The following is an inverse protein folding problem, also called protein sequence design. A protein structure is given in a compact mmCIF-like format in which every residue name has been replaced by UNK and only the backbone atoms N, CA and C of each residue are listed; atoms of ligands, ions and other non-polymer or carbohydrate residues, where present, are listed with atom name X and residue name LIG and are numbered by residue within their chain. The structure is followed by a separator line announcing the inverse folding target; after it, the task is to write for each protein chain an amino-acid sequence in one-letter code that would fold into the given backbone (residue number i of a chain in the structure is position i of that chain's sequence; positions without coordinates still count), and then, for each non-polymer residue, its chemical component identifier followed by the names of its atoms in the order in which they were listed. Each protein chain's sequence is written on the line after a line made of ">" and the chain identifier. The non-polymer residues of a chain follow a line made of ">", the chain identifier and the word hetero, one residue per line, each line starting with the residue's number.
data_IF_876756841827
#
_entry.id   IF_876756841827
#
_cell.length_a   1.000
_cell.length_b   1.000
_cell.length_c   1.000
_cell.angle_alpha   90.00
_cell.angle_beta   90.00
_cell.angle_gamma   90.00
#
_symmetry.space_group_name_H-M   'P 1'
#
loop_
_entity.id
_entity.type
_entity.pdbx_description
1 polymer ?
#
# COMPACT_ATOMS: atom_id res chain seq x y z
N UNK A 1 19.53 5.03 3.04
CA UNK A 1 18.94 4.07 2.99
C UNK A 1 19.56 3.15 2.04
N UNK A 2 19.37 2.11 2.77
CA UNK A 2 19.69 0.55 1.71
C UNK A 2 18.74 0.42 0.72
N UNK A 3 18.09 1.11 -0.06
CA UNK A 3 17.00 0.74 -1.34
C UNK A 3 17.64 -0.08 -2.50
N UNK A 4 17.05 -0.79 -3.01
CA UNK A 4 17.46 -1.39 -4.57
C UNK A 4 17.36 -0.18 -5.44
N UNK A 5 18.46 -0.33 -6.48
CA UNK A 5 18.81 0.21 -7.34
C UNK A 5 17.65 -0.45 -8.62
N UNK A 6 17.66 0.27 -9.52
CA UNK A 6 17.27 -0.64 -10.67
C UNK A 6 17.77 -1.42 -11.15
N UNK A 7 18.76 -1.17 -11.28
CA UNK A 7 19.75 -2.27 -11.61
C UNK A 7 19.63 -3.86 -11.26
N UNK A 8 19.65 -3.19 -9.40
CA UNK A 8 19.49 -4.62 -8.55
C UNK A 8 18.29 -5.30 -9.46
N UNK A 9 17.11 -4.95 -9.89
CA UNK A 9 15.65 -5.67 -10.52
C UNK A 9 16.16 -6.59 -10.82
N UNK A 10 16.86 -6.58 -11.88
CA UNK A 10 17.57 -8.22 -12.47
C UNK A 10 17.84 -9.15 -12.04
N UNK A 11 18.63 -8.83 -11.03
CA UNK A 11 19.28 -9.91 -10.46
C UNK A 11 18.18 -10.43 -9.30
N UNK A 12 17.32 -9.89 -8.64
CA UNK A 12 16.40 -10.21 -7.65
C UNK A 12 15.21 -10.89 -8.52
N UNK A 13 15.10 -10.47 -9.22
CA UNK A 13 13.85 -11.15 -10.31
C UNK A 13 14.29 -12.81 -10.90
N UNK A 14 15.42 -12.67 -11.33
CA UNK A 14 16.30 -13.70 -11.22
C UNK A 14 16.45 -15.00 -10.60
N UNK A 15 16.61 -14.44 -9.39
CA UNK A 15 16.94 -15.22 -8.30
C UNK A 15 15.60 -15.62 -7.28
N UNK A 16 14.37 -14.69 -7.01
CA UNK A 16 13.04 -15.18 -6.75
C UNK A 16 12.78 -15.95 -8.18
N UNK A 17 12.53 -15.60 -9.40
CA UNK A 17 11.93 -16.92 -10.02
C UNK A 17 12.74 -18.19 -10.15
N UNK A 18 13.95 -18.44 -9.88
CA UNK A 18 14.93 -19.86 -9.88
C UNK A 18 13.92 -20.54 -8.23
N UNK A 19 13.80 -20.00 -7.41
CA UNK A 19 12.48 -20.20 -6.56
C UNK A 19 11.22 -20.49 -6.46
N UNK A 20 10.66 -20.24 -7.74
CA UNK A 20 8.91 -19.59 -7.88
C UNK A 20 8.66 -18.72 -7.08
N UNK A 21 9.38 -17.94 -6.63
CA UNK A 21 8.75 -16.63 -5.82
C UNK A 21 8.07 -15.54 -6.90
N UNK A 22 7.21 -15.11 -6.73
CA UNK A 22 6.67 -13.57 -7.50
C UNK A 22 7.38 -12.16 -6.68
N UNK A 23 7.42 -11.40 -7.64
CA UNK A 23 8.11 -10.44 -7.16
C UNK A 23 7.88 -9.11 -7.78
N UNK A 24 7.14 -8.19 -6.38
CA UNK A 24 6.13 -7.04 -6.70
C UNK A 24 7.09 -5.72 -6.35
N UNK A 25 7.03 -4.64 -7.50
CA UNK A 25 7.38 -3.54 -6.96
C UNK A 25 6.75 -2.60 -6.46
N UNK A 26 6.84 -1.63 -5.25
CA UNK A 26 6.19 -0.75 -4.72
C UNK A 26 6.81 -0.06 -5.48
N UNK A 27 5.63 1.33 -6.09
CA UNK A 27 5.46 2.07 -6.76
C UNK A 27 4.39 3.46 -6.51
N UNK A 28 3.92 3.60 -5.03
CA UNK A 28 2.57 3.82 -4.28
C UNK A 28 2.84 5.07 -3.25
N UNK A 29 3.72 6.01 -4.05
CA UNK A 29 4.02 7.57 -3.69
C UNK A 29 3.11 8.61 -4.77
N UNK A 30 3.12 9.42 -3.65
CA UNK A 30 2.08 10.39 -4.46
C UNK A 30 3.48 11.11 -5.52
N UNK A 31 3.38 11.12 -7.15
CA UNK A 31 3.97 11.91 -7.57
C UNK A 31 3.42 13.37 -8.07
N UNK A 32 4.66 13.81 -8.01
CA UNK A 32 5.04 15.72 -8.62
C UNK A 32 5.36 15.31 -9.87
N UNK A 33 5.22 16.37 -10.70
CA UNK A 33 5.89 16.26 -11.84
C UNK A 33 6.64 16.44 -12.42
N UNK A 34 7.75 16.55 -11.74
CA UNK A 34 9.52 16.09 -11.60
C UNK A 34 9.47 15.09 -11.27
N UNK A 35 8.41 14.24 -11.08
CA UNK A 35 8.84 12.65 -10.67
C UNK A 35 8.68 11.74 -11.79
N UNK A 36 7.45 12.45 -12.59
CA UNK A 36 6.83 11.58 -13.89
C UNK A 36 7.98 10.85 -14.51
N UNK A 37 8.95 11.62 -15.35
CA UNK A 37 10.39 10.93 -15.71
C UNK A 37 10.62 9.68 -15.16
N UNK A 38 11.22 10.07 -14.24
CA UNK A 38 11.95 8.85 -13.09
C UNK A 38 10.93 7.49 -12.92
N UNK A 39 9.79 8.10 -12.75
CA UNK A 39 8.53 7.09 -12.58
C UNK A 39 8.30 6.35 -13.97
N UNK A 40 8.75 6.84 -15.08
CA UNK A 40 8.45 5.63 -15.92
C UNK A 40 9.47 5.23 -16.49
N UNK A 41 10.59 5.73 -16.06
CA UNK A 41 12.32 4.69 -16.29
C UNK A 41 12.01 3.44 -15.01
N UNK A 42 11.08 3.75 -14.38
CA UNK A 42 11.37 2.68 -12.62
C UNK A 42 10.37 1.39 -13.66
N UNK A 43 9.37 1.90 -13.75
CA UNK A 43 8.16 0.83 -14.73
C UNK A 43 8.65 0.30 -16.00
N UNK A 44 9.47 0.83 -16.85
CA UNK A 44 10.25 0.10 -17.99
C UNK A 44 11.21 -0.56 -17.58
N UNK A 45 12.36 -0.30 -16.81
CA UNK A 45 13.28 -1.19 -15.85
C UNK A 45 12.29 -2.65 -15.49
N UNK A 46 11.39 -2.32 -14.83
CA UNK A 46 10.23 -3.52 -14.10
C UNK A 46 9.62 -4.34 -15.04
N UNK A 47 9.52 -3.69 -16.07
CA UNK A 47 8.92 -4.41 -17.42
C UNK A 47 10.25 -5.07 -17.97
N UNK A 48 10.98 -4.99 -18.10
CA UNK A 48 12.55 -5.43 -18.41
C UNK A 48 12.67 -6.44 -17.72
N UNK A 49 13.02 -6.49 -16.43
CA UNK A 49 13.65 -7.17 -15.58
C UNK A 49 12.32 -8.63 -15.60
N UNK A 50 11.21 -8.53 -15.80
CA UNK A 50 9.96 -9.14 -15.94
C UNK A 50 9.41 -8.88 -14.40
N UNK A 51 9.26 -8.29 -13.51
CA UNK A 51 8.52 -8.00 -12.38
C UNK A 51 7.36 -8.40 -12.50
N UNK A 52 7.02 -8.92 -11.25
CA UNK A 52 5.60 -9.59 -11.69
C UNK A 52 4.43 -9.34 -11.49
N UNK A 53 4.38 -7.73 -10.63
CA UNK A 53 3.34 -7.03 -10.85
C UNK A 53 4.20 -5.59 -9.82
N UNK A 54 3.49 -4.25 -10.79
CA UNK A 54 3.82 -2.64 -9.79
C UNK A 54 2.48 -2.78 -8.75
N UNK A 55 3.08 -2.40 -7.22
CA UNK A 55 1.51 -1.97 -6.64
C UNK A 55 1.46 -0.35 -6.59
N UNK A 56 0.68 0.19 -7.38
CA UNK A 56 0.61 1.55 -7.26
C UNK A 56 -0.48 2.44 -6.58
N UNK A 57 -0.71 3.47 -6.90
CA UNK A 57 -1.69 4.24 -5.79
C UNK A 57 -1.17 5.51 -6.83
N UNK A 58 -0.76 6.30 -7.33
CA UNK A 58 -0.86 7.38 -8.24
C UNK A 58 -1.72 7.03 -9.43
N UNK A 59 -2.31 7.86 -10.22
CA UNK A 59 -2.79 7.75 -11.37
C UNK A 59 -2.17 7.59 -12.37
N UNK A 60 -1.16 8.39 -12.51
CA UNK A 60 -0.45 8.33 -13.44
C UNK A 60 0.86 7.00 -13.76
N UNK A 61 1.11 6.48 -12.65
CA UNK A 61 2.09 5.20 -12.24
C UNK A 61 0.89 4.02 -12.70
N UNK A 62 -0.48 4.26 -12.06
CA UNK A 62 -1.36 3.38 -12.51
C UNK A 62 -1.20 2.88 -14.19
N UNK A 63 -2.00 3.79 -14.83
CA UNK A 63 -1.84 4.30 -16.39
C UNK A 63 -0.79 4.04 -16.79
N UNK A 64 0.59 4.34 -17.04
CA UNK A 64 1.77 4.26 -17.38
C UNK A 64 2.07 2.93 -17.44
N UNK A 65 2.04 2.07 -16.25
CA UNK A 65 2.28 0.38 -16.07
C UNK A 65 1.10 -0.09 -16.76
N UNK A 66 0.01 -0.10 -16.96
CA UNK A 66 -1.07 -0.99 -18.03
C UNK A 66 -0.67 -0.58 -19.26
N UNK A 67 -0.30 0.78 -19.71
CA UNK A 67 -0.60 1.03 -20.96
C UNK A 67 1.22 -0.12 -21.62
N UNK A 68 1.90 -0.10 -20.49
CA UNK A 68 3.42 -0.60 -20.66
C UNK A 68 2.94 -2.39 -20.32
N UNK A 69 1.91 -2.73 -20.19
CA UNK A 69 1.46 -4.33 -20.07
C UNK A 69 2.11 -4.84 -19.00
N UNK A 70 2.43 -4.14 -17.66
CA UNK A 70 2.87 -4.75 -16.41
C UNK A 70 1.24 -4.51 -15.73
N UNK A 71 1.59 -6.30 -15.29
CA UNK A 71 0.40 -6.54 -13.99
C UNK A 71 0.28 -4.93 -12.71
N UNK A 72 -0.61 -4.90 -12.55
CA UNK A 72 -0.96 -3.46 -11.47
C UNK A 72 -1.90 -4.39 -10.22
N UNK A 73 -1.29 -4.05 -9.03
CA UNK A 73 -1.90 -4.22 -7.88
C UNK A 73 -2.28 -2.73 -7.57
N UNK A 74 -3.54 -2.71 -6.61
CA UNK A 74 -4.06 -0.88 -6.28
C UNK A 74 -3.55 -1.51 -4.81
N UNK A 75 -2.55 -0.07 -4.86
CA UNK A 75 -2.17 0.19 -3.44
C UNK A 75 -3.49 0.42 -2.23
N UNK A 76 -3.43 0.00 -1.20
CA UNK A 76 -4.02 0.67 -0.03
C UNK A 76 -4.28 1.74 0.14
N UNK A 77 -3.28 2.85 -0.30
CA UNK A 77 -3.34 4.03 -0.42
C UNK A 77 -4.56 4.69 -1.17
N UNK A 78 -5.23 3.92 -1.78
CA UNK A 78 -6.26 4.53 -2.72
C UNK A 78 -7.45 4.21 -2.06
N UNK A 79 -7.48 3.65 -0.20
CA UNK A 79 -8.63 3.58 0.34
C UNK A 79 -9.83 2.74 -0.50
N UNK A 80 -9.46 1.99 -1.45
CA UNK A 80 -10.87 1.49 -1.90
C UNK A 80 -11.44 0.90 -0.81
N UNK A 81 -13.25 1.58 -0.56
CA UNK A 81 -13.49 0.61 0.53
C UNK A 81 -15.01 0.06 0.12
N UNK A 82 -15.68 0.32 -1.06
CA UNK A 82 -16.57 -0.09 -1.85
C UNK A 82 -17.03 -0.16 -3.74
N UNK A 83 -17.45 -0.58 -3.61
CA UNK A 83 -17.87 -1.85 -5.22
C UNK A 83 -17.60 -0.64 -6.59
N UNK A 84 -18.01 0.69 -5.91
CA UNK A 84 -17.87 1.65 -7.35
C UNK A 84 -16.70 1.83 -7.13
N UNK A 85 -16.47 2.27 -6.15
CA UNK A 85 -14.73 3.29 -6.35
C UNK A 85 -13.88 1.48 -6.84
N UNK A 86 -14.10 0.14 -6.46
CA UNK A 86 -13.43 -0.76 -7.13
C UNK A 86 -13.07 -0.86 -8.48
N UNK A 87 -14.97 -1.18 -8.98
CA UNK A 87 -14.71 -0.41 -10.70
C UNK A 87 -14.24 -0.01 -11.10
N UNK A 88 -14.37 1.80 -10.99
CA UNK A 88 -13.71 2.30 -11.25
C UNK A 88 -11.91 2.14 -11.83
N UNK A 89 -11.72 1.65 -10.64
CA UNK A 89 -9.95 0.88 -11.20
C UNK A 89 -9.96 -0.03 -11.82
N UNK A 90 -10.50 -1.38 -11.49
CA UNK A 90 -10.47 -2.46 -12.00
C UNK A 90 -10.20 -2.81 -13.59
N UNK A 91 -10.86 -1.55 -14.14
CA UNK A 91 -9.73 -1.63 -15.31
C UNK A 91 -8.38 -0.83 -15.87
N UNK A 92 -7.78 -0.71 -14.60
CA UNK A 92 -6.40 -0.62 -14.61
C UNK A 92 -5.86 -1.91 -13.76
N UNK A 93 -5.89 -2.56 -12.74
CA UNK A 93 -5.54 -3.61 -12.08
C UNK A 93 -6.63 -4.71 -12.28
N UNK A 94 -5.94 -5.97 -11.61
CA UNK A 94 -6.16 -7.44 -11.42
C UNK A 94 -6.42 -8.16 -10.49
N UNK A 95 -5.68 -7.12 -8.90
CA UNK A 95 -5.95 -7.39 -7.71
C UNK A 95 -5.93 -5.66 -6.97
N UNK A 96 -6.29 -5.54 -6.44
CA UNK A 96 -6.86 -4.46 -5.22
C UNK A 96 -6.42 -4.97 -3.59
N UNK A 97 -5.88 -4.07 -2.86
CA UNK A 97 -5.79 -4.14 -1.55
C UNK A 97 -6.82 -3.05 -0.80
N UNK A 98 -8.03 -3.62 -0.24
CA UNK A 98 -8.97 -2.90 0.40
C UNK A 98 -8.32 -1.54 0.98
N UNK A 99 -9.34 -0.84 1.53
CA UNK A 99 -9.11 -0.05 2.61
C UNK A 99 -8.89 -0.88 4.12
N UNK A 100 -8.17 -0.45 4.91
CA UNK A 100 -7.64 -1.26 5.86
C UNK A 100 -8.67 -1.19 7.26
N UNK A 101 -9.94 0.05 7.23
CA UNK A 101 -10.81 0.17 7.76
C UNK A 101 -12.10 -0.66 7.79
N UNK A 102 -12.19 -1.34 6.47
CA UNK A 102 -13.09 -2.83 6.40
C UNK A 102 -13.13 -3.57 7.59
N UNK A 103 -14.08 -4.28 7.59
CA UNK A 103 -14.33 -5.32 8.91
C UNK A 103 -14.87 -6.22 8.06
N UNK A 104 -15.25 -7.56 8.46
CA UNK A 104 -14.94 -8.82 7.33
C UNK A 104 -16.19 -8.70 6.71
N UNK A 105 -17.80 -7.88 7.24
CA UNK A 105 -18.69 -8.75 6.80
C UNK A 105 -18.57 -7.26 5.05
N UNK A 106 -18.42 -5.68 5.43
CA UNK A 106 -18.08 -5.21 4.17
C UNK A 106 -17.03 -5.87 3.29
N UNK A 107 -16.20 -6.07 3.66
CA UNK A 107 -15.32 -7.55 2.34
C UNK A 107 -16.00 -8.49 1.96
N UNK A 108 -16.82 -9.19 2.79
CA UNK A 108 -17.51 -10.28 2.14
C UNK A 108 -18.40 -9.56 1.01
N UNK A 109 -19.06 -8.52 1.66
CA UNK A 109 -19.99 -7.60 0.65
C UNK A 109 -19.42 -7.32 -1.02
N UNK A 110 -17.99 -6.45 -0.79
CA UNK A 110 -17.28 -6.30 -2.09
C UNK A 110 -17.33 -7.56 -2.85
N UNK A 111 -16.63 -8.51 -1.85
CA UNK A 111 -16.64 -10.14 -2.52
C UNK A 111 -17.86 -10.58 -3.40
N UNK A 112 -18.93 -10.57 -2.37
CA UNK A 112 -20.08 -10.95 -3.48
C UNK A 112 -19.82 -10.11 -4.62
N UNK A 113 -20.28 -9.36 -4.86
CA UNK A 113 -20.38 -7.87 -5.77
C UNK A 113 -19.43 -8.39 -7.10
N UNK A 114 -18.21 -8.44 -6.48
CA UNK A 114 -17.23 -8.69 -7.81
C UNK A 114 -17.83 -9.86 -8.55
N UNK A 115 -18.14 -10.90 -8.21
CA UNK A 115 -18.67 -12.16 -8.20
C UNK A 115 -20.40 -11.46 -9.18
N UNK A 116 -21.26 -11.28 -8.49
CA UNK A 116 -22.17 -10.77 -8.99
C UNK A 116 -22.74 -9.90 -10.51
N UNK A 117 -21.57 -9.09 -10.23
CA UNK A 117 -21.65 -8.16 -11.41
C UNK A 117 -20.20 -8.39 -12.23
N UNK A 118 -19.47 -9.39 -12.04
CA UNK A 118 -18.95 -10.09 -13.01
C UNK A 118 -17.44 -8.98 -13.13
N UNK A 119 -17.26 -8.70 -12.02
CA UNK A 119 -15.92 -7.69 -12.02
C UNK A 119 -14.73 -8.13 -12.40
N UNK A 120 -14.01 -7.69 -13.75
CA UNK A 120 -12.67 -8.34 -14.07
C UNK A 120 -12.03 -7.58 -14.13
N UNK A 121 -10.67 -7.26 -13.88
CA UNK A 121 -9.29 -6.79 -14.22
C UNK A 121 -9.00 -6.81 -15.92
N UNK A 122 -7.87 -6.02 -16.16
CA UNK A 122 -7.37 -6.11 -17.63
C UNK A 122 -7.12 -7.38 -18.19
N UNK A 123 -7.03 -8.35 -17.31
CA UNK A 123 -6.32 -9.86 -17.58
C UNK A 123 -7.53 -11.06 -17.88
N UNK A 124 -8.71 -10.33 -17.79
CA UNK A 124 -10.21 -10.81 -18.05
C UNK A 124 -10.87 -11.52 -17.05
N UNK A 125 -9.70 -11.90 -15.66
CA UNK A 125 -10.31 -12.81 -14.88
C UNK A 125 -11.12 -11.67 -13.91
N UNK A 126 -11.44 -12.47 -12.74
CA UNK A 126 -12.26 -11.64 -11.63
C UNK A 126 -11.28 -11.02 -10.82
N UNK A 127 -11.57 -9.44 -10.44
CA UNK A 127 -10.34 -8.85 -9.99
C UNK A 127 -10.36 -9.51 -8.46
N UNK A 128 -8.90 -9.67 -7.54
CA UNK A 128 -8.87 -10.78 -6.22
C UNK A 128 -8.22 -9.26 -5.32
N UNK A 129 -9.04 -9.77 -4.76
CA UNK A 129 -8.72 -8.99 -3.45
C UNK A 129 -7.56 -9.38 -2.16
N UNK A 130 -6.45 -8.42 -1.90
CA UNK A 130 -6.13 -8.75 -1.38
C UNK A 130 -6.06 -7.62 0.06
N UNK A 131 -5.87 -8.38 1.54
CA UNK A 131 -5.80 -7.91 3.12
C UNK A 131 -4.87 -7.72 3.75
N UNK A 132 -4.68 -6.96 4.49
CA UNK A 132 -3.48 -6.98 5.50
C UNK A 132 -4.01 -7.77 6.56
N UNK A 133 -3.59 -8.87 7.05
CA UNK A 133 -3.79 -9.31 8.17
C UNK A 133 -2.93 -9.62 9.25
N UNK A 134 -1.85 -9.14 9.10
CA UNK A 134 -0.50 -8.52 10.53
C UNK A 134 0.15 -7.77 10.14
N UNK A 135 0.67 -6.79 11.41
CA UNK A 135 1.42 -5.90 11.18
C UNK A 135 1.49 -4.75 11.74
N UNK A 136 1.78 -3.50 11.47
CA UNK A 136 1.33 -2.32 12.19
C UNK A 136 0.27 -1.53 11.53
N UNK A 137 -0.43 -1.22 11.83
CA UNK A 137 -1.37 -0.18 11.70
C UNK A 137 -1.21 1.11 11.73
N UNK A 138 -1.65 1.74 10.88
CA UNK A 138 -1.00 3.85 10.56
C UNK A 138 -2.05 3.98 10.83
N UNK A 139 -1.94 5.13 12.14
CA UNK A 139 -3.48 6.12 12.59
C UNK A 139 -3.92 6.77 11.60
N UNK A 140 -3.89 7.02 10.39
CA UNK A 140 -3.83 7.61 9.31
C UNK A 140 -4.46 6.90 8.14
N UNK A 141 -5.36 7.41 7.33
CA UNK A 141 -6.24 6.82 6.74
C UNK A 141 -5.01 6.89 5.20
N UNK A 142 -4.81 5.57 4.52
CA UNK A 142 -3.91 5.11 4.02
C UNK A 142 -2.70 6.46 3.01
N UNK A 143 -1.98 6.79 3.25
CA UNK A 143 -1.29 7.61 1.91
C UNK A 143 -2.24 9.36 2.18
N UNK A 144 -2.50 9.90 3.41
CA UNK A 144 -3.09 10.80 4.00
C UNK A 144 -2.45 11.36 5.25
N UNK A 145 -1.21 10.93 6.03
CA UNK A 145 -0.74 11.35 6.82
C UNK A 145 0.58 12.68 6.73
N UNK A 146 0.47 13.40 7.59
CA UNK A 146 1.16 14.90 7.78
C UNK A 146 2.35 14.79 8.94
N UNK A 147 1.98 14.07 9.77
CA UNK A 147 2.52 13.81 10.95
C UNK A 147 4.35 14.36 10.62
N UNK A 148 4.98 13.19 10.31
CA UNK A 148 5.98 13.26 9.75
C UNK A 148 6.77 14.39 8.98
N UNK A 149 6.14 14.80 7.65
CA UNK A 149 5.91 16.24 7.39
C UNK A 149 6.36 17.25 8.55
N UNK A 150 5.06 17.56 9.18
CA UNK A 150 4.73 18.75 10.08
C UNK A 150 6.20 18.73 10.77
N UNK A 151 6.73 17.53 11.72
CA UNK A 151 7.65 17.42 12.48
C UNK A 151 8.75 17.00 12.01
N UNK A 152 9.41 16.99 10.88
CA UNK A 152 10.49 16.74 10.56
C UNK A 152 10.94 17.24 8.87
N UNK A 153 10.27 17.40 8.84
CA UNK A 153 10.28 17.91 6.72
C UNK A 153 10.06 16.74 5.80
N UNK A 154 10.23 15.52 6.52
CA UNK A 154 10.05 14.29 6.28
C UNK A 154 8.33 13.77 5.76
N UNK A 155 8.09 14.03 3.88
CA UNK A 155 6.23 13.52 3.88
C UNK A 155 6.18 11.98 3.86
N UNK A 156 5.19 11.30 4.42
CA UNK A 156 5.67 9.99 4.80
C UNK A 156 4.43 9.37 3.47
N UNK A 157 3.56 10.20 2.75
CA UNK A 157 2.84 10.31 1.75
C UNK A 157 3.80 10.20 0.57
N UNK A 158 5.45 10.12 0.34
CA UNK A 158 6.72 10.59 -0.57
C UNK A 158 6.96 9.35 0.09
N UNK A 159 7.42 8.27 0.57
CA UNK A 159 7.44 7.18 1.36
C UNK A 159 8.89 7.79 2.65
N UNK A 160 8.75 8.86 2.94
CA UNK A 160 9.62 9.22 3.95
C UNK A 160 8.78 9.17 5.47
N UNK A 161 8.20 8.32 5.62
CA UNK A 161 7.66 7.83 7.06
C UNK A 161 8.52 7.77 8.36
N UNK A 162 8.16 8.79 9.19
CA UNK A 162 9.37 8.52 10.45
C UNK A 162 8.72 8.12 11.57
N UNK A 163 7.68 7.36 11.52
CA UNK A 163 7.41 6.64 12.63
C UNK A 163 7.17 7.10 13.59
N UNK A 164 6.70 8.63 13.55
CA UNK A 164 6.57 9.75 15.06
C UNK A 164 5.28 8.89 15.95
N UNK A 165 4.29 8.78 15.68
CA UNK A 165 3.06 8.22 16.14
C UNK A 165 3.07 6.75 16.56
N UNK A 166 4.71 5.86 16.68
CA UNK A 166 4.96 5.03 17.27
C UNK A 166 6.38 5.12 18.10
N UNK A 167 6.30 6.14 18.63
CA UNK A 167 7.50 6.66 19.84
C UNK A 167 7.15 6.45 21.02
N UNK A 168 8.03 6.42 22.43
CA UNK A 168 7.61 6.77 23.21
C UNK A 168 7.35 8.54 23.36
N UNK A 169 6.35 9.32 24.45
CA UNK A 169 5.94 9.74 24.46
C UNK A 169 5.83 10.14 26.26
N UNK A 170 5.57 11.78 26.81
CA UNK A 170 5.60 11.73 28.11
C UNK A 170 4.13 12.21 27.71
N UNK A 171 3.29 11.72 28.64
CA UNK A 171 2.05 12.79 29.17
C UNK A 171 1.87 13.76 30.68
N UNK A 172 1.74 14.35 29.98
CA UNK A 172 1.78 15.92 31.31
C UNK A 172 -0.50 15.91 31.54
N UNK A 173 -0.51 15.93 32.57
CA UNK A 173 -1.28 16.76 33.33
C UNK A 173 -1.24 18.17 33.18
N UNK A 174 -2.44 19.03 32.64
CA UNK A 174 -2.26 19.89 32.48
C UNK A 174 -2.92 21.07 33.95
N UNK A 175 -3.54 20.35 35.10
CA UNK A 175 -4.02 20.95 36.21
C UNK A 175 -3.36 20.27 37.33
N UNK A 176 -2.34 19.02 37.24
CA UNK A 176 -1.47 18.98 37.99
C UNK A 176 0.63 18.98 37.61
N UNK A 177 1.30 18.92 38.45
CA UNK A 177 2.46 18.16 37.65
C UNK A 177 2.59 17.07 37.32
N UNK A 178 2.03 15.81 37.63
CA UNK A 178 1.65 14.71 36.78
C UNK A 178 2.77 14.80 35.78
N UNK A 179 3.64 13.83 35.65
CA UNK A 179 3.92 13.43 34.21
C UNK A 179 4.37 11.60 34.30
N UNK A 180 3.64 11.15 33.25
CA UNK A 180 3.83 9.67 32.85
C UNK A 180 4.55 9.50 31.43
N UNK A 181 5.50 8.75 32.17
CA UNK A 181 5.95 8.24 30.86
C UNK A 181 5.30 7.02 30.02
N UNK A 182 5.16 7.45 29.18
CA UNK A 182 4.59 5.92 27.90
C UNK A 182 5.39 5.89 27.20
N UNK A 183 6.56 4.17 27.48
CA UNK A 183 6.92 3.40 26.77
C UNK A 183 6.13 2.83 25.61
N UNK A 184 4.88 2.80 25.94
CA UNK A 184 4.09 2.02 24.70
C UNK A 184 3.98 2.73 23.50
N UNK A 185 4.17 2.51 22.82
CA UNK A 185 3.83 2.92 21.50
C UNK A 185 2.30 3.24 20.88
N UNK A 186 1.68 3.06 21.35
CA UNK A 186 0.07 3.67 21.38
C UNK A 186 -1.05 4.63 21.90
N UNK A 187 0.21 5.54 22.04
CA UNK A 187 -0.28 6.92 22.42
C UNK A 187 -1.27 7.34 21.45
N UNK A 188 -0.39 7.27 20.03
CA UNK A 188 -0.54 8.02 19.01
C UNK A 188 -0.93 7.20 17.77
N UNK A 189 -0.75 5.86 17.74
CA UNK A 189 -1.24 4.77 17.29
C UNK A 189 -2.05 3.53 17.32
N UNK A 190 -2.51 2.59 16.62
CA UNK A 190 -3.43 1.94 16.87
C UNK A 190 -2.52 0.52 17.64
N UNK A 191 -3.25 -0.61 17.96
CA UNK A 191 -2.41 -1.44 17.84
C UNK A 191 -2.28 -2.15 16.67
N UNK A 192 -1.27 -3.06 16.75
CA UNK A 192 -0.88 -4.02 15.38
C UNK A 192 -2.06 -4.97 15.43
N UNK A 193 -2.20 -4.72 14.12
CA UNK A 193 -3.15 -6.03 13.57
C UNK A 193 -2.40 -7.51 13.79
N UNK A 194 -3.35 -8.32 14.46
CA UNK A 194 -3.36 -9.54 14.32
C UNK A 194 -4.26 -10.96 14.04
N UNK A 195 -4.98 -11.02 12.93
CA UNK A 195 -5.87 -11.85 11.98
C UNK A 195 -5.08 -13.28 12.09
N UNK A 196 -4.68 -13.70 12.38
CA UNK A 196 -4.02 -14.78 11.84
C UNK A 196 -4.67 -16.18 12.33
N UNK A 197 -5.08 -15.74 13.24
CA UNK A 197 -6.11 -16.83 13.91
C UNK A 197 -7.49 -16.85 13.62
N UNK A 198 -7.81 -15.85 12.15
CA UNK A 198 -9.07 -16.21 11.74
C UNK A 198 -9.08 -16.35 10.23
N UNK A 199 -7.78 -16.62 9.85
CA UNK A 199 -7.70 -16.63 8.42
C UNK A 199 -8.32 -17.83 7.38
N UNK A 200 -9.01 -18.96 8.25
CA UNK A 200 -9.46 -19.62 7.39
C UNK A 200 -11.00 -19.50 7.99
N UNK A 201 -11.63 -18.30 8.30
CA UNK A 201 -12.94 -18.08 8.60
C UNK A 201 -12.97 -16.82 7.32
#
# INVERSE_FOLDING_TARGET
>A
SANFTTQDLHTIVERCQAVDVKTYLTLNTVMYPEDLPLMREIVDHAKQAGVSAIIASDIAALQYAYAQGVEVHLSTQLNIANTEALKFYAQYADVVVLARELNMDQVASIYRDIIEQDIRGPKGELIRIEMFCHGALCMAVSGKCYLSLNNLGASANRGACMQICRRGYVVKDKESDLELEVDNQYIMSPKDLKTIHFLNK
#
